data_IF_741616844541
#
_entry.id   IF_741616844541
#
_cell.length_a   1.000
_cell.length_b   1.000
_cell.length_c   1.000
_cell.angle_alpha   90.00
_cell.angle_beta   90.00
_cell.angle_gamma   90.00
#
_symmetry.space_group_name_H-M   'P 1'
#
loop_
_entity.id
_entity.type
_entity.pdbx_description
1 polymer ?
#
# COMPACT_ATOMS: atom_id res chain seq x y z
N UNK A 1 -10.55 -22.83 40.89
CA UNK A 1 -11.96 -22.19 41.35
C UNK A 1 -12.03 -22.28 39.94
N UNK A 2 -12.69 -23.25 38.78
CA UNK A 2 -14.19 -23.34 38.24
C UNK A 2 -14.78 -22.18 38.06
N UNK A 3 -15.42 -22.25 36.81
CA UNK A 3 -16.19 -22.45 35.79
C UNK A 3 -16.15 -21.95 34.58
N UNK A 4 -15.99 -22.63 33.09
CA UNK A 4 -17.02 -23.18 32.46
C UNK A 4 -18.52 -23.21 32.38
N UNK A 5 -19.08 -22.10 31.14
CA UNK A 5 -19.88 -22.46 30.47
C UNK A 5 -19.80 -22.29 29.72
N UNK A 6 -19.61 -22.77 27.94
CA UNK A 6 -21.23 -23.50 27.26
C UNK A 6 -22.01 -22.39 26.36
N UNK A 7 -22.30 -22.57 25.48
CA UNK A 7 -23.53 -22.33 24.79
C UNK A 7 -23.28 -22.19 23.14
N UNK A 8 -23.83 -23.54 22.73
CA UNK A 8 -23.62 -24.01 21.61
C UNK A 8 -25.58 -23.72 20.85
N UNK A 9 -25.55 -23.43 20.01
CA UNK A 9 -26.86 -23.48 18.67
C UNK A 9 -26.87 -23.01 17.68
N UNK A 10 -26.87 -24.03 16.47
CA UNK A 10 -27.60 -24.91 16.17
C UNK A 10 -28.96 -24.03 14.71
N UNK A 11 -28.41 -24.30 13.58
CA UNK A 11 -29.08 -23.72 12.75
C UNK A 11 -30.09 -24.93 11.62
N UNK A 12 -30.86 -25.56 12.46
CA UNK A 12 -31.75 -26.31 11.51
C UNK A 12 -32.41 -26.08 10.15
N UNK A 13 -31.49 -27.17 9.13
CA UNK A 13 -32.45 -27.10 7.82
C UNK A 13 -33.84 -27.95 7.96
N UNK A 14 -34.56 -26.81 6.77
CA UNK A 14 -36.39 -27.30 6.79
C UNK A 14 -36.15 -28.27 5.47
N UNK A 15 -35.95 -29.59 5.41
CA UNK A 15 -36.42 -30.12 4.14
C UNK A 15 -38.20 -29.85 4.13
N UNK A 16 -38.27 -30.19 3.11
CA UNK A 16 -39.56 -29.99 2.56
C UNK A 16 -39.95 -31.63 2.13
N UNK A 17 -40.45 -32.55 2.43
CA UNK A 17 -41.05 -34.00 1.86
C UNK A 17 -42.16 -33.70 1.34
N UNK A 18 -41.91 -34.51 -0.18
CA UNK A 18 -43.47 -34.69 -1.37
C UNK A 18 -44.02 -35.90 -0.37
N UNK A 19 -45.43 -35.55 0.21
CA UNK A 19 -45.99 -36.58 0.27
C UNK A 19 -47.07 -37.11 -1.28
N UNK A 20 -47.06 -37.99 -1.58
CA UNK A 20 -47.85 -39.08 -2.58
C UNK A 20 -48.87 -39.55 -1.59
N UNK A 21 -50.04 -39.05 -1.87
CA UNK A 21 -51.22 -40.47 -1.67
C UNK A 21 -52.64 -40.48 -2.17
N UNK A 22 -52.79 -41.30 -2.89
CA UNK A 22 -53.22 -42.32 -3.13
C UNK A 22 -54.72 -42.66 -3.12
N UNK A 23 -55.27 -42.97 -4.26
CA UNK A 23 -56.20 -43.82 -4.65
C UNK A 23 -57.02 -42.84 -4.63
N UNK A 24 -58.73 -42.88 -5.64
CA UNK A 24 -59.57 -43.55 -5.50
C UNK A 24 -60.22 -44.00 -6.92
N UNK A 25 -60.85 -45.38 -6.64
CA UNK A 25 -61.33 -46.43 -7.63
C UNK A 25 -62.62 -46.22 -7.93
N UNK A 26 -62.52 -46.65 -8.93
CA UNK A 26 -63.90 -47.41 -10.07
C UNK A 26 -65.22 -46.15 -10.05
N UNK A 27 -65.63 -46.79 -11.74
CA UNK A 27 -66.66 -47.00 -12.36
C UNK A 27 -67.63 -45.80 -12.22
N UNK A 28 -67.72 -45.80 -13.87
CA UNK A 28 -69.10 -46.09 -14.72
C UNK A 28 -69.08 -45.80 -15.82
N UNK A 29 -69.14 -46.74 -16.94
CA UNK A 29 -69.01 -46.56 -18.35
C UNK A 29 -70.70 -45.83 -19.10
N UNK A 30 -69.57 -45.12 -19.56
CA UNK A 30 -70.89 -44.46 -20.44
C UNK A 30 -70.31 -43.64 -22.17
N UNK A 31 -70.58 -44.28 -23.03
CA UNK A 31 -69.99 -44.12 -24.12
C UNK A 31 -70.69 -42.90 -25.00
N UNK A 32 -69.90 -42.00 -25.29
CA UNK A 32 -69.63 -41.00 -25.96
C UNK A 32 -68.60 -40.36 -26.86
N UNK A 33 -68.78 -40.84 -28.07
CA UNK A 33 -67.96 -40.50 -29.37
C UNK A 33 -67.70 -39.01 -29.17
N UNK A 34 -66.95 -38.23 -28.66
CA UNK A 34 -66.15 -36.80 -28.93
C UNK A 34 -64.69 -37.19 -29.47
N UNK A 35 -64.61 -36.61 -30.59
CA UNK A 35 -63.53 -36.36 -31.60
C UNK A 35 -62.47 -35.82 -30.70
N UNK A 36 -61.56 -36.35 -30.46
CA UNK A 36 -60.17 -36.25 -29.80
C UNK A 36 -59.56 -35.05 -30.92
N UNK A 37 -60.22 -33.66 -30.51
CA UNK A 37 -59.61 -32.49 -30.66
C UNK A 37 -57.93 -32.38 -30.19
N UNK A 38 -57.13 -32.53 -31.21
CA UNK A 38 -56.09 -32.36 -30.62
C UNK A 38 -55.39 -30.94 -30.19
N UNK A 39 -55.58 -31.24 -28.90
CA UNK A 39 -54.87 -30.07 -28.18
C UNK A 39 -53.56 -29.86 -28.00
N UNK A 40 -52.98 -29.82 -29.12
CA UNK A 40 -51.56 -28.91 -29.32
C UNK A 40 -52.02 -28.12 -27.89
N UNK A 41 -50.56 -28.71 -27.28
CA UNK A 41 -49.88 -27.69 -26.12
C UNK A 41 -49.24 -26.76 -26.73
N UNK A 42 -49.81 -25.47 -26.82
CA UNK A 42 -48.93 -24.37 -26.97
C UNK A 42 -47.30 -24.53 -25.84
N UNK A 43 -46.62 -25.16 -26.33
CA UNK A 43 -44.89 -24.53 -25.63
C UNK A 43 -45.05 -23.15 -25.80
N UNK A 44 -45.30 -22.77 -24.47
CA UNK A 44 -45.30 -20.93 -24.48
C UNK A 44 -43.13 -21.42 -24.55
N UNK A 45 -42.59 -20.78 -25.58
CA UNK A 45 -41.37 -20.32 -26.03
C UNK A 45 -41.10 -19.55 -24.76
N UNK A 46 -39.93 -19.97 -23.95
CA UNK A 46 -39.30 -18.49 -23.12
C UNK A 46 -38.89 -18.01 -23.72
N UNK A 47 -39.31 -16.92 -24.29
CA UNK A 47 -38.48 -15.98 -24.48
C UNK A 47 -37.14 -15.76 -24.83
N UNK A 48 -36.75 -16.09 -26.13
CA UNK A 48 -35.39 -16.02 -26.33
C UNK A 48 -34.85 -14.65 -25.59
N UNK A 49 -33.75 -15.39 -24.73
CA UNK A 49 -32.98 -14.40 -23.61
C UNK A 49 -31.87 -13.57 -24.40
N UNK A 50 -31.91 -12.25 -25.18
CA UNK A 50 -30.80 -11.83 -25.56
C UNK A 50 -30.11 -10.79 -24.38
N UNK A 51 -28.60 -11.05 -24.07
CA UNK A 51 -27.64 -10.14 -23.10
C UNK A 51 -26.63 -10.10 -24.73
N UNK A 52 -26.71 -8.39 -23.97
CA UNK A 52 -25.48 -7.45 -24.95
C UNK A 52 -24.44 -6.89 -23.54
N UNK A 53 -23.43 -7.41 -23.50
CA UNK A 53 -22.04 -7.27 -22.93
C UNK A 53 -21.77 -5.81 -23.02
N UNK A 54 -22.02 -4.47 -22.33
CA UNK A 54 -21.87 -3.38 -21.99
C UNK A 54 -20.03 -3.18 -21.52
N UNK A 55 -19.49 -2.57 -22.00
CA UNK A 55 -17.80 -2.57 -21.83
C UNK A 55 -18.12 -1.08 -21.23
N UNK A 56 -17.69 -0.56 -20.10
CA UNK A 56 -17.63 0.95 -19.64
C UNK A 56 -16.57 1.27 -19.03
N UNK A 57 -15.52 2.24 -20.00
CA UNK A 57 -14.07 2.49 -19.51
C UNK A 57 -14.31 3.94 -19.58
N UNK A 58 -13.38 4.14 -18.21
CA UNK A 58 -13.06 5.68 -17.64
C UNK A 58 -11.77 5.98 -17.03
N UNK A 59 -11.10 6.67 -17.59
CA UNK A 59 -10.25 7.69 -16.68
C UNK A 59 -10.27 8.50 -15.62
N UNK A 60 -9.97 8.01 -14.58
CA UNK A 60 -10.10 8.94 -13.01
C UNK A 60 -8.73 9.93 -13.33
N UNK A 61 -8.95 11.24 -13.05
CA UNK A 61 -7.53 11.88 -12.93
C UNK A 61 -8.11 12.87 -12.04
N UNK A 62 -6.82 13.05 -11.21
CA UNK A 62 -7.05 13.96 -9.90
C UNK A 62 -6.48 15.16 -10.06
N UNK A 63 -7.10 16.56 -9.81
CA UNK A 63 -6.84 17.76 -10.01
C UNK A 63 -6.52 18.16 -8.93
N UNK A 64 -5.70 17.61 -8.02
CA UNK A 64 -5.31 18.19 -7.05
C UNK A 64 -3.67 18.67 -6.95
N UNK A 65 -3.34 19.50 -6.74
CA UNK A 65 -1.42 20.44 -6.46
C UNK A 65 -1.35 19.85 -4.95
N UNK A 66 -0.13 19.47 -5.00
CA UNK A 66 0.69 19.86 -3.63
C UNK A 66 2.22 20.79 -3.83
N UNK A 67 2.47 21.58 -2.90
CA UNK A 67 3.66 22.48 -2.94
C UNK A 67 4.15 22.14 -1.41
N UNK A 68 5.84 22.35 -1.53
CA UNK A 68 6.07 22.34 -0.10
C UNK A 68 6.12 23.70 0.43
N UNK A 69 5.93 23.79 1.55
CA UNK A 69 5.78 25.25 2.49
C UNK A 69 6.72 26.11 2.29
N UNK A 70 8.17 25.43 2.49
CA UNK A 70 9.76 25.98 2.04
C UNK A 70 9.86 25.99 0.83
N UNK A 71 9.86 27.42 0.52
CA UNK A 71 10.43 27.84 -0.88
C UNK A 71 11.98 27.95 -1.33
N UNK A 72 12.56 26.97 -1.01
CA UNK A 72 13.90 26.57 -0.90
C UNK A 72 14.45 24.84 -0.32
N UNK A 73 15.58 25.09 -0.71
CA UNK A 73 16.08 23.80 -0.27
C UNK A 73 16.39 23.52 1.11
N UNK A 74 15.44 22.36 1.84
CA UNK A 74 16.00 22.12 3.39
C UNK A 74 17.96 21.67 3.92
N UNK A 75 17.65 22.70 4.36
CA UNK A 75 18.90 21.79 5.59
C UNK A 75 19.02 20.84 6.71
N UNK A 76 19.53 19.88 6.63
CA UNK A 76 20.04 18.97 7.66
C UNK A 76 21.58 19.01 8.39
N UNK A 77 21.61 19.29 9.54
CA UNK A 77 22.95 19.64 10.22
C UNK A 77 22.98 18.77 11.14
N UNK A 78 23.70 17.54 10.81
CA UNK A 78 24.07 16.36 12.04
C UNK A 78 24.60 16.97 12.96
N UNK A 79 25.72 17.83 12.83
CA UNK A 79 26.46 18.43 13.47
C UNK A 79 27.65 17.79 14.02
N UNK A 80 28.60 17.35 15.20
CA UNK A 80 29.30 16.77 15.02
C UNK A 80 29.02 15.25 15.07
N UNK A 81 29.59 14.36 14.10
CA UNK A 81 29.57 12.69 13.63
C UNK A 81 30.69 12.48 14.29
N UNK A 82 31.00 11.47 15.18
CA UNK A 82 32.08 10.96 15.09
C UNK A 82 32.18 9.68 14.91
N UNK A 83 33.50 9.05 14.61
CA UNK A 83 33.82 8.05 13.75
C UNK A 83 34.99 7.40 14.64
N UNK A 84 35.20 6.51 15.14
CA UNK A 84 36.20 5.33 16.34
C UNK A 84 37.11 4.77 14.83
N UNK A 85 38.41 4.75 15.24
CA UNK A 85 38.96 3.99 14.28
C UNK A 85 38.93 2.58 14.88
N UNK A 86 39.07 1.45 14.11
CA UNK A 86 38.51 0.22 14.44
C UNK A 86 39.99 -0.58 13.76
N UNK A 87 40.83 -0.18 13.35
CA UNK A 87 41.91 -0.58 12.80
C UNK A 87 43.13 0.70 11.86
N UNK A 88 43.79 0.36 11.00
CA UNK A 88 44.77 0.87 10.05
C UNK A 88 44.11 1.99 9.21
N UNK A 89 43.47 1.52 8.54
CA UNK A 89 42.10 1.87 8.06
C UNK A 89 40.99 1.87 7.72
N UNK A 90 40.30 1.46 8.84
CA UNK A 90 39.01 0.96 9.41
C UNK A 90 38.31 2.00 10.70
N UNK A 91 37.11 2.55 10.11
CA UNK A 91 36.12 3.52 11.14
C UNK A 91 34.66 3.15 11.23
N UNK A 92 34.37 3.20 12.34
CA UNK A 92 32.97 3.00 12.66
C UNK A 92 32.40 3.81 13.11
N UNK A 93 31.29 4.25 12.78
CA UNK A 93 30.01 5.62 13.15
C UNK A 93 30.07 5.03 14.73
N UNK A 94 29.95 5.91 15.72
CA UNK A 94 29.99 6.21 16.98
C UNK A 94 28.99 7.06 17.54
N UNK A 95 28.38 6.44 17.92
CA UNK A 95 26.68 7.29 18.24
C UNK A 95 25.70 7.06 17.62
N UNK A 96 24.11 7.51 17.60
CA UNK A 96 23.46 7.65 16.71
C UNK A 96 22.74 9.26 16.50
N UNK A 97 22.87 9.09 15.30
CA UNK A 97 22.32 10.81 14.80
C UNK A 97 21.39 10.37 13.87
N UNK A 98 20.39 11.32 14.69
CA UNK A 98 18.73 11.61 13.40
C UNK A 98 18.46 12.65 13.67
N UNK A 99 17.92 13.83 12.89
CA UNK A 99 17.25 14.99 12.82
C UNK A 99 16.29 14.95 12.24
N UNK A 100 15.10 16.04 12.73
CA UNK A 100 13.98 15.66 11.80
C UNK A 100 13.80 16.04 10.44
N UNK A 101 13.06 16.23 9.60
CA UNK A 101 13.22 16.56 8.29
C UNK A 101 11.86 17.53 8.30
N UNK A 102 11.97 18.86 8.31
CA UNK A 102 10.60 19.42 8.81
C UNK A 102 10.16 20.30 7.56
N UNK A 103 9.99 19.09 6.41
CA UNK A 103 9.16 19.35 5.49
C UNK A 103 7.63 19.07 5.56
N UNK A 104 7.13 20.54 5.51
CA UNK A 104 5.76 20.33 5.36
C UNK A 104 5.22 20.82 4.35
N UNK A 105 3.48 20.68 3.54
CA UNK A 105 3.48 20.99 2.23
C UNK A 105 1.94 21.23 2.17
N UNK A 106 1.13 21.83 1.46
CA UNK A 106 0.05 22.63 1.31
C UNK A 106 -0.19 21.79 0.12
N UNK A 107 -1.77 20.97 -0.27
CA UNK A 107 -2.67 20.58 -1.02
C UNK A 107 -4.01 21.07 -1.30
N UNK A 108 -4.01 21.51 -2.64
CA UNK A 108 -5.11 22.33 -3.20
C UNK A 108 -6.12 21.63 -3.81
N UNK A 109 -7.30 21.74 -4.69
CA UNK A 109 -7.88 21.12 -5.39
C UNK A 109 -8.47 19.75 -5.04
N UNK A 110 -8.96 19.36 -6.17
CA UNK A 110 -9.83 17.56 -5.36
C UNK A 110 -8.54 16.81 -5.11
N UNK A 111 -8.42 16.16 -4.33
CA UNK A 111 -7.70 15.47 -3.47
C UNK A 111 -8.15 13.81 -3.50
N UNK A 112 -8.68 13.48 -4.72
CA UNK A 112 -9.68 12.33 -4.83
C UNK A 112 -8.46 10.99 -5.23
N UNK A 113 -6.97 11.31 -5.73
CA UNK A 113 -5.96 10.38 -5.83
C UNK A 113 -5.65 10.37 -4.39
N UNK A 114 -4.78 8.84 -4.74
CA UNK A 114 -3.68 8.93 -3.39
C UNK A 114 -2.21 9.71 -3.32
N UNK A 115 -2.20 10.29 -3.16
CA UNK A 115 -1.12 11.39 -2.52
C UNK A 115 0.29 10.53 -2.01
N UNK A 116 1.21 10.42 -2.99
CA UNK A 116 2.57 9.53 -2.55
C UNK A 116 3.78 10.61 -2.75
N UNK A 117 4.35 10.04 -1.99
CA UNK A 117 6.23 10.96 -1.80
C UNK A 117 7.47 9.57 -2.13
N UNK A 118 8.55 10.28 -2.29
CA UNK A 118 9.41 9.63 -2.74
C UNK A 118 10.75 10.57 -2.55
N UNK A 119 12.00 9.40 -1.76
CA UNK A 119 12.92 10.47 -1.49
C UNK A 119 14.28 9.82 -2.75
N UNK A 120 14.91 10.65 -3.17
CA UNK A 120 15.67 10.18 -4.20
C UNK A 120 16.91 11.26 -4.38
N UNK A 121 17.60 10.59 -4.82
CA UNK A 121 19.18 11.23 -4.82
C UNK A 121 19.39 12.49 -5.86
N UNK A 122 19.84 13.41 -5.26
CA UNK A 122 20.03 14.70 -6.69
C UNK A 122 21.17 14.27 -7.41
N UNK A 123 22.45 13.44 -6.79
CA UNK A 123 23.46 13.29 -7.52
C UNK A 123 23.73 11.38 -8.26
N UNK A 124 22.26 11.07 -7.60
CA UNK A 124 22.59 9.84 -7.99
C UNK A 124 23.49 8.69 -6.97
N UNK A 125 24.05 9.07 -6.35
CA UNK A 125 24.58 8.60 -4.95
C UNK A 125 24.10 7.57 -4.54
N UNK A 126 23.52 6.61 -4.01
CA UNK A 126 22.74 5.86 -3.35
C UNK A 126 23.82 4.66 -2.85
N UNK A 127 23.84 3.87 -1.68
CA UNK A 127 23.97 3.16 -0.83
C UNK A 127 23.38 1.73 -0.23
N UNK A 128 23.91 1.24 -0.04
CA UNK A 128 22.74 0.11 0.81
C UNK A 128 23.09 -0.14 2.67
N UNK A 129 22.34 -0.16 2.80
CA UNK A 129 22.16 -0.24 4.52
C UNK A 129 21.28 -1.16 4.92
N UNK A 130 21.27 -2.25 5.60
CA UNK A 130 20.73 -3.59 6.07
C UNK A 130 19.53 -4.26 4.82
N UNK A 131 19.78 -3.93 3.43
CA UNK A 131 19.03 -4.12 2.73
C UNK A 131 17.91 -2.97 2.01
N UNK A 132 18.09 -1.64 2.89
CA UNK A 132 17.87 -0.64 2.43
C UNK A 132 18.53 0.01 1.69
N UNK A 133 17.81 1.12 0.44
CA UNK A 133 18.91 1.50 -0.22
C UNK A 133 18.58 3.05 0.40
N UNK A 134 19.51 3.40 0.83
CA UNK A 134 19.58 5.16 1.55
C UNK A 134 20.28 5.95 0.73
N UNK A 135 20.42 7.24 1.04
CA UNK A 135 21.09 8.13 0.42
C UNK A 135 22.99 8.25 0.52
N UNK A 136 23.37 8.13 -0.72
CA UNK A 136 25.11 8.25 -0.47
C UNK A 136 25.95 9.67 0.45
N UNK A 137 26.71 9.75 0.73
CA UNK A 137 27.51 11.11 1.18
C UNK A 137 28.74 10.85 0.46
N UNK A 138 29.00 12.08 0.13
CA UNK A 138 30.36 12.05 -0.59
C UNK A 138 31.98 11.42 0.19
N UNK A 139 31.59 11.01 1.61
CA UNK A 139 32.79 10.25 1.72
C UNK A 139 32.48 8.63 2.07
N UNK A 140 31.53 8.39 1.67
CA UNK A 140 31.00 6.85 1.21
C UNK A 140 31.17 6.26 2.95
N UNK A 141 31.52 6.47 4.08
CA UNK A 141 31.38 5.94 5.01
C UNK A 141 30.09 5.80 5.77
N UNK A 142 29.44 7.16 5.49
CA UNK A 142 28.12 7.00 6.01
C UNK A 142 27.13 7.68 4.88
N UNK A 143 25.75 6.80 5.38
CA UNK A 143 24.50 7.25 4.10
C UNK A 143 23.31 7.74 5.03
N UNK A 144 22.84 8.12 4.32
CA UNK A 144 21.83 8.84 5.03
C UNK A 144 20.09 7.98 4.76
N UNK A 145 19.78 7.00 5.97
CA UNK A 145 18.56 6.68 5.49
C UNK A 145 17.30 7.61 6.27
N UNK A 146 16.47 7.44 4.99
CA UNK A 146 14.86 8.32 5.52
C UNK A 146 14.08 7.29 6.45
N UNK A 147 13.48 7.91 7.26
CA UNK A 147 12.59 7.22 8.66
C UNK A 147 11.28 7.94 8.37
N UNK A 148 10.22 7.45 7.95
CA UNK A 148 9.13 7.72 7.57
C UNK A 148 8.14 7.11 8.79
N UNK A 149 7.13 8.06 9.67
CA UNK A 149 7.00 7.35 11.19
C UNK A 149 7.64 6.34 12.13
N UNK A 150 9.22 6.54 11.68
CA UNK A 150 9.60 5.68 13.00
C UNK A 150 10.09 4.92 11.79
N UNK A 151 9.70 4.02 10.97
CA UNK A 151 9.98 3.19 10.09
C UNK A 151 11.06 3.57 9.07
N UNK A 152 12.12 2.30 8.60
CA UNK A 152 13.42 3.08 7.67
C UNK A 152 12.26 2.94 6.02
N UNK A 153 12.46 3.90 4.85
CA UNK A 153 11.95 3.98 3.97
C UNK A 153 13.48 3.82 2.93
N UNK A 154 12.76 2.83 1.87
CA UNK A 154 13.94 2.52 0.54
C UNK A 154 13.63 4.06 -0.24
N UNK A 155 14.82 4.49 -0.87
CA UNK A 155 15.26 5.73 -1.69
C UNK A 155 14.19 5.21 -2.82
N UNK A 156 13.96 6.03 -3.53
CA UNK A 156 13.12 6.24 -5.22
C UNK A 156 11.91 5.23 -5.14
N UNK A 157 11.54 4.51 -3.58
CA UNK A 157 10.42 3.79 -3.32
C UNK A 157 8.96 4.90 -3.40
N UNK A 158 7.93 4.53 -3.92
CA UNK A 158 7.38 5.57 -3.40
C UNK A 158 6.10 4.81 -2.18
N UNK A 159 5.87 5.78 -1.05
CA UNK A 159 5.21 5.64 -0.31
C UNK A 159 3.83 6.70 -0.30
N UNK A 160 2.57 6.01 0.22
CA UNK A 160 1.16 6.70 0.24
C UNK A 160 1.84 7.84 1.72
N UNK A 161 1.14 9.22 1.73
CA UNK A 161 1.20 10.06 2.33
C UNK A 161 -0.64 10.21 2.85
N UNK A 162 -0.67 10.38 4.04
CA UNK A 162 -2.18 10.96 4.06
C UNK A 162 -1.88 12.70 4.60
N UNK A 163 -2.67 13.30 3.55
CA UNK A 163 -2.82 15.02 3.55
C UNK A 163 -3.44 15.72 4.93
N UNK A 164 -4.04 14.78 5.91
CA UNK A 164 -4.93 15.40 6.77
C UNK A 164 -4.03 14.82 7.98
N UNK A 165 -3.08 14.01 7.94
CA UNK A 165 -1.57 13.39 8.64
C UNK A 165 -0.39 13.81 8.32
N UNK A 166 -0.10 14.22 7.81
CA UNK A 166 0.97 14.26 7.48
C UNK A 166 2.31 13.27 8.38
N UNK A 167 3.01 12.47 7.46
CA UNK A 167 4.34 11.65 8.05
C UNK A 167 5.19 12.42 8.63
N UNK A 168 5.81 11.91 9.92
CA UNK A 168 6.73 12.41 10.63
C UNK A 168 7.99 11.91 10.10
N UNK A 169 8.86 13.05 9.30
CA UNK A 169 9.75 12.66 8.47
C UNK A 169 11.22 13.12 9.15
N UNK A 170 12.12 11.69 8.95
CA UNK A 170 13.27 12.21 9.60
C UNK A 170 14.61 11.50 8.85
N UNK A 171 15.83 12.27 8.99
CA UNK A 171 17.28 11.88 8.41
C UNK A 171 17.73 11.00 9.50
N UNK A 172 18.50 9.15 8.97
CA UNK A 172 19.28 9.06 10.55
C UNK A 172 20.57 9.00 9.48
N UNK A 173 21.59 9.17 9.91
CA UNK A 173 22.51 8.48 9.92
C UNK A 173 23.47 7.06 9.94
N UNK A 174 23.56 6.60 9.26
CA UNK A 174 23.79 5.20 9.21
C UNK A 174 25.16 4.95 8.70
N UNK A 175 25.60 4.08 8.99
CA UNK A 175 27.06 3.36 8.08
C UNK A 175 26.75 2.41 7.45
N UNK A 176 27.34 2.91 6.00
CA UNK A 176 27.57 2.19 4.76
C UNK A 176 28.72 1.48 5.03
N UNK A 177 29.89 1.74 4.94
CA UNK A 177 31.17 1.15 4.85
C UNK A 177 32.00 1.39 6.10
N UNK A 178 32.63 0.35 6.41
CA UNK A 178 33.60 0.55 7.54
C UNK A 178 34.95 0.80 6.89
N UNK A 179 35.46 0.57 5.56
CA UNK A 179 36.77 1.55 4.87
C UNK A 179 36.56 2.89 4.94
N UNK A 180 37.92 3.01 5.59
CA UNK A 180 37.96 4.65 5.15
C UNK A 180 39.06 4.99 4.00
N UNK A 181 38.45 4.73 2.70
CA UNK A 181 39.09 4.56 1.78
C UNK A 181 39.01 6.56 1.44
N UNK A 182 38.41 7.17 1.80
CA UNK A 182 38.68 8.81 1.51
C UNK A 182 39.21 9.18 2.56
N UNK A 183 40.20 8.80 3.23
CA UNK A 183 41.15 9.13 4.49
C UNK A 183 40.45 9.88 4.99
N UNK A 184 39.15 10.37 5.56
CA UNK A 184 38.08 11.20 6.40
C UNK A 184 38.85 10.99 8.08
N UNK A 185 39.37 11.88 8.02
CA UNK A 185 40.22 12.44 9.37
C UNK A 185 39.19 13.75 10.55
N UNK A 186 39.57 13.81 11.31
CA UNK A 186 38.38 14.49 12.13
C UNK A 186 38.74 15.95 11.60
N UNK A 187 37.83 16.87 11.79
CA UNK A 187 37.36 18.33 11.09
C UNK A 187 36.72 18.06 9.75
N UNK A 188 36.77 16.70 9.15
CA UNK A 188 36.28 16.88 7.32
C UNK A 188 34.13 16.73 8.02
N UNK A 189 34.41 17.44 6.21
CA UNK A 189 32.64 17.39 6.50
C UNK A 189 32.51 16.31 5.04
N UNK A 190 31.03 15.71 5.44
CA UNK A 190 30.67 15.37 4.56
C UNK A 190 29.40 15.63 4.01
N UNK A 191 28.82 15.85 2.93
CA UNK A 191 27.80 15.87 2.07
C UNK A 191 26.84 14.75 1.53
N UNK A 192 25.50 15.53 1.45
CA UNK A 192 24.38 15.04 0.67
C UNK A 192 23.86 15.45 -0.10
N UNK A 193 22.79 15.43 -1.55
CA UNK A 193 21.91 15.58 -1.66
C UNK A 193 20.68 14.84 -2.30
N UNK A 194 19.89 15.14 -1.88
CA UNK A 194 18.61 14.67 -2.18
C UNK A 194 17.01 15.24 -2.33
N UNK A 195 16.29 15.04 -2.66
CA UNK A 195 14.94 15.67 -3.02
C UNK A 195 14.00 14.65 -2.69
N UNK A 196 12.80 15.01 -2.02
CA UNK A 196 10.94 14.98 -1.92
C UNK A 196 10.36 14.86 -2.78
N UNK A 197 9.99 14.26 -3.41
CA UNK A 197 9.40 14.16 -4.87
C UNK A 197 7.87 13.57 -4.13
N UNK A 198 6.60 14.44 -4.17
CA UNK A 198 5.22 14.35 -4.16
C UNK A 198 4.69 13.91 -5.89
N UNK A 199 3.30 13.49 -5.68
CA UNK A 199 2.40 13.15 -6.87
C UNK A 199 1.61 12.43 -6.01
N UNK A 200 0.06 12.78 -7.23
CA UNK A 200 -1.06 12.17 -7.17
C UNK A 200 -0.72 10.89 -8.19
N UNK A 201 -1.12 9.97 -7.41
CA UNK A 201 -1.85 8.50 -8.42
C UNK A 201 -2.63 7.82 -8.57
#
# INVERSE_FOLDING_TARGET
>A
MKRTTDGLTGAKGRRWATRAGRRCTLLVAALLLVPCGIIREAAANTGDQYSMNINITGTVTANGSCEFNQGGSLQVDFGQVRLKATGATAVQLDGSYEQPLAASFICSGDSAGLLQMKFTSSSGSYETYNGTKVLGTDKGIVGIELMVNGAAQTMDAWFNIDQQNPPALRAKLVQVSTANSKNVVSGDIFTASGSLVMAFN
#
